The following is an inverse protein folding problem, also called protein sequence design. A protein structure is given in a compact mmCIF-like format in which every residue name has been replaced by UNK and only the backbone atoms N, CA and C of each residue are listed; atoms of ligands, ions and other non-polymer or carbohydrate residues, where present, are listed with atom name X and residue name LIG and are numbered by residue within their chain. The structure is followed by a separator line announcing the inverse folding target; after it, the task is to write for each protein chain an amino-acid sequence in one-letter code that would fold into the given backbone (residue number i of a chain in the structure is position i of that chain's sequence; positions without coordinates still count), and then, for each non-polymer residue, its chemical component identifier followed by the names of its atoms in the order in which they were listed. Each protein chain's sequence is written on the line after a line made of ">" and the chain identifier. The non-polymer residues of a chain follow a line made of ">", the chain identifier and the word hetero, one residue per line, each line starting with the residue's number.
data_IF_431531496256
#
_entry.id   IF_431531496256
#
_cell.length_a   1.000
_cell.length_b   1.000
_cell.length_c   1.000
_cell.angle_alpha   90.00
_cell.angle_beta   90.00
_cell.angle_gamma   90.00
#
_symmetry.space_group_name_H-M   'P 1'
#
loop_
_entity.id
_entity.type
_entity.pdbx_description
1 polymer ?
#
# COMPACT_ATOMS: atom_id res chain seq x y z
N UNK A 1 1.54 -65.82 48.02
CA UNK A 1 0.39 -67.14 47.02
C UNK A 1 -0.87 -66.01 46.83
N UNK A 2 -1.21 -66.29 45.01
CA UNK A 2 -1.06 -67.47 44.28
C UNK A 2 -2.24 -68.72 44.84
N UNK A 3 -3.45 -69.19 44.16
CA UNK A 3 -3.30 -69.62 42.69
C UNK A 3 -4.57 -69.76 42.15
N UNK A 4 -5.09 -69.67 40.97
CA UNK A 4 -4.86 -69.60 39.65
C UNK A 4 -6.61 -69.84 38.78
N UNK A 5 -6.20 -69.54 37.60
CA UNK A 5 -6.84 -69.73 36.01
C UNK A 5 -8.07 -70.78 36.48
N UNK A 6 -9.02 -71.03 35.61
CA UNK A 6 -9.30 -70.03 33.96
C UNK A 6 -10.64 -70.36 33.65
N UNK A 7 -11.13 -70.27 32.50
CA UNK A 7 -11.52 -70.67 31.27
C UNK A 7 -12.52 -70.03 30.54
N UNK A 8 -12.58 -69.65 29.35
CA UNK A 8 -13.54 -69.04 28.35
C UNK A 8 -13.03 -68.45 27.32
N UNK A 9 -12.54 -68.86 26.23
CA UNK A 9 -11.97 -68.64 24.65
C UNK A 9 -12.44 -69.04 23.74
N UNK A 10 -12.60 -69.12 22.16
CA UNK A 10 -12.72 -67.42 21.60
C UNK A 10 -13.93 -66.94 20.92
N UNK A 11 -14.07 -65.55 20.79
CA UNK A 11 -14.84 -65.45 19.38
C UNK A 11 -14.59 -64.33 18.16
N UNK A 12 -14.32 -64.96 17.22
CA UNK A 12 -13.23 -63.55 16.41
C UNK A 12 -14.29 -62.26 16.38
N UNK A 13 -13.82 -61.45 16.25
CA UNK A 13 -13.79 -60.04 15.60
C UNK A 13 -12.88 -59.12 15.45
N UNK A 14 -12.02 -59.45 14.55
CA UNK A 14 -10.68 -58.64 13.71
C UNK A 14 -11.16 -56.93 13.37
N UNK A 15 -10.75 -56.36 14.16
CA UNK A 15 -10.54 -54.78 13.55
C UNK A 15 -9.76 -53.88 14.18
N UNK A 16 -8.45 -54.72 13.97
CA UNK A 16 -7.21 -53.79 13.92
C UNK A 16 -7.25 -51.91 12.83
N UNK A 17 -7.38 -50.91 13.74
CA UNK A 17 -6.94 -49.75 13.17
C UNK A 17 -6.33 -48.37 13.74
N UNK A 18 -5.29 -48.26 12.70
CA UNK A 18 -4.40 -47.35 13.63
C UNK A 18 -4.92 -45.33 13.56
N UNK A 19 -4.45 -44.67 14.14
CA UNK A 19 -5.25 -43.39 14.10
C UNK A 19 -4.21 -42.86 12.94
N UNK A 20 -4.91 -42.35 11.85
CA UNK A 20 -4.52 -41.58 10.69
C UNK A 20 -4.74 -39.94 10.87
N UNK A 21 -3.62 -39.16 10.12
CA UNK A 21 -4.02 -37.75 10.35
C UNK A 21 -5.32 -37.32 8.36
N UNK A 22 -6.27 -36.91 8.85
CA UNK A 22 -6.63 -36.64 7.62
C UNK A 22 -6.11 -35.29 7.30
N UNK A 23 -4.93 -35.07 6.75
CA UNK A 23 -4.26 -34.07 5.31
C UNK A 23 -5.01 -34.65 4.37
N UNK A 24 -6.41 -33.53 3.92
CA UNK A 24 -6.87 -33.92 2.84
C UNK A 24 -6.10 -32.93 1.49
N UNK A 25 -5.36 -33.59 1.32
CA UNK A 25 -4.53 -33.21 -0.10
C UNK A 25 -5.00 -33.18 -1.64
N UNK A 26 -5.26 -32.26 -2.03
CA UNK A 26 -5.70 -32.39 -3.77
C UNK A 26 -5.21 -32.07 -4.16
N UNK A 27 -3.70 -32.75 -5.31
CA UNK A 27 -3.04 -32.33 -6.22
C UNK A 27 -4.02 -32.13 -7.32
N UNK A 28 -4.94 -32.79 -7.99
CA UNK A 28 -5.68 -32.76 -9.11
C UNK A 28 -6.06 -31.86 -9.95
N UNK A 29 -5.86 -30.53 -9.11
CA UNK A 29 -6.36 -29.42 -9.74
C UNK A 29 -5.09 -29.04 -9.95
N UNK A 30 -4.26 -28.63 -9.77
CA UNK A 30 -2.78 -28.23 -10.14
C UNK A 30 -2.11 -28.65 -11.62
N UNK A 31 -3.30 -29.83 -12.12
CA UNK A 31 -2.27 -30.07 -13.39
C UNK A 31 -2.62 -30.22 -14.58
N UNK A 32 -4.34 -29.57 -14.58
CA UNK A 32 -4.95 -29.21 -15.81
C UNK A 32 -4.56 -27.77 -16.01
N UNK A 33 -3.98 -26.80 -15.18
CA UNK A 33 -4.06 -25.56 -15.20
C UNK A 33 -3.23 -24.53 -16.58
N UNK A 34 -2.28 -25.78 -17.44
CA UNK A 34 -1.62 -25.41 -18.29
C UNK A 34 -2.58 -25.51 -19.52
N UNK A 35 -2.73 -26.92 -19.73
CA UNK A 35 -4.50 -27.09 -20.59
C UNK A 35 -5.64 -26.06 -20.79
N UNK A 36 -5.92 -25.78 -19.87
CA UNK A 36 -6.72 -24.48 -19.12
C UNK A 36 -6.21 -23.11 -19.53
N UNK A 37 -5.37 -22.70 -19.59
CA UNK A 37 -4.86 -21.55 -20.01
C UNK A 37 -4.14 -21.75 -21.63
N UNK A 38 -3.75 -22.66 -22.23
CA UNK A 38 -3.62 -22.74 -23.71
C UNK A 38 -5.14 -22.33 -23.98
N UNK A 39 -6.27 -23.42 -23.30
CA UNK A 39 -7.77 -23.05 -23.96
C UNK A 39 -8.47 -21.86 -24.37
N UNK A 40 -8.37 -21.08 -23.10
CA UNK A 40 -8.42 -20.03 -22.99
C UNK A 40 -7.95 -18.58 -23.50
N UNK A 41 -6.07 -18.68 -24.04
CA UNK A 41 -5.47 -18.05 -24.86
C UNK A 41 -6.08 -18.16 -26.50
N UNK A 42 -6.04 -19.49 -26.49
CA UNK A 42 -6.40 -19.91 -28.16
C UNK A 42 -7.93 -19.17 -28.40
N UNK A 43 -8.39 -19.23 -27.51
CA UNK A 43 -10.24 -18.59 -27.33
C UNK A 43 -10.46 -16.84 -27.67
N UNK A 44 -9.25 -16.37 -27.34
CA UNK A 44 -9.34 -15.13 -26.98
C UNK A 44 -8.56 -14.44 -27.92
N UNK A 45 -7.26 -15.13 -28.88
CA UNK A 45 -6.53 -14.44 -30.11
C UNK A 45 -7.45 -15.06 -31.47
N UNK A 46 -7.92 -15.34 -31.34
CA UNK A 46 -9.19 -16.00 -33.07
C UNK A 46 -10.01 -15.01 -33.40
N UNK A 47 -11.10 -14.36 -32.93
CA UNK A 47 -11.57 -13.48 -33.12
C UNK A 47 -11.12 -12.07 -34.21
N UNK A 48 -9.92 -11.93 -34.78
CA UNK A 48 -9.45 -11.28 -35.49
C UNK A 48 -9.17 -11.32 -36.86
N UNK A 49 -10.13 -12.26 -37.07
CA UNK A 49 -9.88 -12.24 -38.91
C UNK A 49 -11.42 -13.44 -38.82
N UNK A 50 -12.71 -13.02 -39.55
CA UNK A 50 -13.33 -13.31 -40.51
C UNK A 50 -15.27 -11.80 -40.34
N UNK A 51 -15.51 -11.92 -41.46
CA UNK A 51 -16.68 -11.12 -42.05
C UNK A 51 -16.77 -9.87 -41.46
N UNK A 52 -16.46 -9.04 -42.23
CA UNK A 52 -17.08 -7.33 -42.41
C UNK A 52 -17.96 -7.39 -43.26
N UNK A 53 -19.24 -6.33 -42.80
CA UNK A 53 -20.00 -5.73 -44.02
C UNK A 53 -19.74 -4.58 -44.98
N UNK A 54 -19.95 -4.66 -46.48
CA UNK A 54 -19.83 -3.79 -47.04
C UNK A 54 -20.93 -2.79 -47.41
N UNK A 55 -20.79 -1.81 -48.10
CA UNK A 55 -21.49 -0.77 -48.34
C UNK A 55 -22.73 -0.71 -48.15
N UNK A 56 -22.41 0.98 -48.09
CA UNK A 56 -23.57 1.76 -48.60
C UNK A 56 -23.42 3.19 -48.81
N UNK A 57 -23.19 4.16 -49.96
CA UNK A 57 -22.96 5.55 -49.92
C UNK A 57 -24.22 6.75 -50.40
N UNK A 58 -23.56 7.61 -50.31
CA UNK A 58 -24.79 8.69 -50.44
C UNK A 58 -23.90 10.25 -50.34
N UNK A 59 -23.24 10.96 -50.94
CA UNK A 59 -23.87 12.50 -51.25
C UNK A 59 -23.57 13.56 -50.80
N UNK A 60 -23.00 14.60 -51.09
CA UNK A 60 -22.45 16.17 -50.98
C UNK A 60 -23.14 17.51 -49.75
N UNK A 61 -23.15 18.32 -49.60
CA UNK A 61 -22.46 19.21 -50.29
C UNK A 61 -21.51 20.23 -49.29
N UNK A 62 -21.09 21.01 -49.67
CA UNK A 62 -20.51 22.52 -49.30
C UNK A 62 -19.23 23.10 -48.77
N UNK A 63 -18.43 23.73 -50.01
CA UNK A 63 -18.21 24.96 -49.84
C UNK A 63 -16.78 25.59 -48.93
N UNK A 64 -15.23 25.77 -49.13
CA UNK A 64 -14.19 26.22 -49.80
C UNK A 64 -13.65 27.22 -48.56
N UNK A 65 -12.51 27.84 -48.16
CA UNK A 65 -11.87 28.27 -47.26
C UNK A 65 -11.23 29.41 -47.28
N UNK A 66 -10.93 29.86 -45.44
CA UNK A 66 -9.97 31.16 -45.29
C UNK A 66 -9.03 30.85 -44.32
N UNK A 67 -8.19 31.85 -43.86
CA UNK A 67 -7.32 31.59 -42.24
C UNK A 67 -7.44 32.58 -41.59
N UNK A 68 -6.71 32.25 -40.33
CA UNK A 68 -6.16 33.09 -39.68
C UNK A 68 -6.63 34.47 -39.03
N UNK A 69 -6.05 35.54 -37.91
CA UNK A 69 -4.86 35.19 -36.74
C UNK A 69 -5.95 35.88 -35.51
N UNK A 70 -5.71 35.15 -34.18
CA UNK A 70 -5.47 35.59 -33.12
C UNK A 70 -7.12 36.39 -31.92
N UNK A 71 -6.30 36.09 -30.91
CA UNK A 71 -7.74 36.92 -29.90
C UNK A 71 -7.47 36.23 -28.35
N UNK A 72 -6.56 37.18 -27.78
CA UNK A 72 -7.15 37.27 -25.85
C UNK A 72 -7.72 38.30 -25.57
N UNK A 73 -8.68 38.79 -25.12
CA UNK A 73 -8.06 38.67 -23.73
C UNK A 73 -8.95 37.81 -22.20
N UNK A 74 -8.37 37.82 -21.17
CA UNK A 74 -8.94 37.63 -19.86
C UNK A 74 -9.31 38.49 -19.40
N UNK A 75 -10.56 38.81 -17.92
CA UNK A 75 -10.31 37.93 -17.62
C UNK A 75 -11.72 37.51 -16.57
N UNK A 76 -12.48 37.08 -15.11
CA UNK A 76 -13.20 37.15 -14.36
C UNK A 76 -13.72 35.21 -14.67
N UNK A 77 -13.87 34.57 -12.99
CA UNK A 77 -13.54 35.00 -12.12
C UNK A 77 -14.05 33.58 -11.16
N UNK A 78 -13.44 34.63 -9.68
CA UNK A 78 -13.69 32.97 -8.79
C UNK A 78 -13.28 31.53 -8.92
N UNK A 79 -12.13 31.59 -8.95
CA UNK A 79 -11.64 30.39 -8.09
C UNK A 79 -11.92 30.40 -6.53
N UNK A 80 -12.44 29.34 -5.68
CA UNK A 80 -12.39 29.58 -4.61
C UNK A 80 -11.67 28.86 -4.16
N UNK A 81 -10.58 29.53 -3.96
CA UNK A 81 -9.18 29.05 -3.27
C UNK A 81 -9.19 28.71 -1.52
N UNK A 82 -9.66 28.07 -0.66
CA UNK A 82 -9.88 27.67 0.53
C UNK A 82 -8.37 27.86 0.98
N UNK A 83 -7.89 28.75 1.22
CA UNK A 83 -6.87 29.36 1.94
C UNK A 83 -6.64 28.95 3.52
N UNK A 84 -6.48 27.67 3.77
CA UNK A 84 -6.15 27.59 5.31
C UNK A 84 -5.21 28.02 5.78
N UNK A 85 -4.92 29.13 6.59
CA UNK A 85 -3.57 29.62 7.11
C UNK A 85 -3.86 28.77 8.02
N UNK A 86 -2.53 27.53 8.24
CA UNK A 86 -2.01 27.29 9.21
C UNK A 86 -0.96 27.98 9.93
N UNK A 87 -1.87 28.65 10.87
CA UNK A 87 -0.83 29.31 12.14
C UNK A 87 -0.18 29.00 12.70
N UNK A 88 1.10 28.62 12.94
CA UNK A 88 2.13 28.34 13.52
C UNK A 88 1.63 27.98 15.47
N UNK A 89 1.32 26.51 15.50
CA UNK A 89 0.86 26.16 16.66
C UNK A 89 1.47 26.61 17.87
N UNK A 90 0.95 26.14 19.03
CA UNK A 90 1.55 26.16 20.39
C UNK A 90 2.66 25.41 20.81
N UNK A 91 4.31 25.71 21.03
CA UNK A 91 4.72 24.54 21.04
C UNK A 91 4.87 23.37 21.65
N UNK A 92 3.70 22.98 21.94
CA UNK A 92 3.37 21.16 22.25
C UNK A 92 1.96 20.44 21.53
N UNK A 93 1.82 21.33 20.39
CA UNK A 93 0.56 20.93 19.64
C UNK A 93 1.44 19.76 18.66
N UNK A 94 0.80 18.62 18.74
CA UNK A 94 1.36 17.34 17.44
C UNK A 94 0.31 17.46 16.30
N UNK A 95 0.27 17.77 15.39
CA UNK A 95 0.08 17.80 13.79
C UNK A 95 -0.17 16.79 13.22
N UNK A 96 -1.24 16.37 12.64
CA UNK A 96 -1.64 15.02 11.90
C UNK A 96 -0.73 15.39 10.39
N UNK A 97 0.16 14.11 10.13
CA UNK A 97 0.85 13.79 9.10
C UNK A 97 -0.23 14.03 8.07
N UNK A 98 -0.18 15.06 6.50
CA UNK A 98 -0.85 14.64 5.40
C UNK A 98 0.31 14.63 4.34
N UNK A 99 -0.22 13.17 3.34
CA UNK A 99 0.59 13.22 2.62
C UNK A 99 0.74 14.82 1.29
N UNK A 100 1.88 15.53 0.89
CA UNK A 100 2.44 16.04 0.25
C UNK A 100 2.05 17.78 0.93
N UNK A 101 1.39 17.83 2.44
CA UNK A 101 1.59 18.92 2.99
C UNK A 101 2.46 19.66 3.35
N UNK A 102 2.59 20.44 4.07
CA UNK A 102 3.44 21.99 4.67
C UNK A 102 3.87 21.94 6.40
N UNK A 103 4.85 21.43 6.74
CA UNK A 103 5.28 21.55 8.32
C UNK A 103 6.33 22.51 8.26
N UNK A 104 6.42 23.23 9.75
CA UNK A 104 7.44 23.92 10.07
C UNK A 104 8.29 23.10 11.00
N UNK A 105 9.79 24.25 10.80
CA UNK A 105 11.02 23.15 11.76
C UNK A 105 10.84 23.71 13.29
N UNK A 106 10.82 22.67 13.79
CA UNK A 106 10.25 22.42 15.40
C UNK A 106 9.06 21.75 15.36
N UNK A 107 8.40 21.85 14.55
CA UNK A 107 6.98 21.08 14.59
C UNK A 107 7.03 19.82 15.17
N UNK A 108 5.47 19.03 16.06
CA UNK A 108 5.21 17.51 16.33
C UNK A 108 4.70 17.21 14.92
N UNK A 109 4.87 16.18 14.53
CA UNK A 109 4.11 15.46 13.32
C UNK A 109 3.33 13.97 13.98
N UNK A 110 2.22 13.50 13.83
CA UNK A 110 1.80 12.26 14.18
C UNK A 110 1.79 11.77 13.04
N UNK A 111 2.59 11.18 12.14
CA UNK A 111 2.47 9.70 10.88
C UNK A 111 1.30 8.61 11.46
N UNK A 112 0.06 8.62 11.15
CA UNK A 112 -0.37 7.37 11.46
C UNK A 112 -1.23 6.85 9.99
N UNK A 113 -1.53 5.57 10.62
CA UNK A 113 -2.24 4.96 9.29
C UNK A 113 -2.92 3.60 9.55
N UNK A 114 -3.26 2.44 8.55
CA UNK A 114 -4.41 1.42 8.77
C UNK A 114 -3.32 0.23 7.88
N UNK A 115 -3.40 -0.31 8.72
CA UNK A 115 -2.69 -1.71 7.40
C UNK A 115 -3.42 -3.22 7.63
N UNK A 116 -2.97 -3.76 7.14
CA UNK A 116 -3.97 -5.63 6.86
C UNK A 116 -2.99 -6.47 7.49
N UNK A 117 -1.67 -5.74 8.49
CA UNK A 117 -0.93 -6.59 9.14
C UNK A 117 -1.58 -7.10 10.38
N UNK A 118 -1.00 -8.33 10.58
CA UNK A 118 -1.63 -8.63 12.18
C UNK A 118 -1.24 -7.90 13.39
N UNK A 119 -2.07 -7.40 14.51
CA UNK A 119 -1.69 -6.92 15.87
C UNK A 119 -0.30 -7.22 16.27
N UNK A 120 0.52 -6.74 16.97
CA UNK A 120 1.96 -7.22 17.22
C UNK A 120 3.07 -7.72 16.15
N UNK A 121 2.70 -7.77 15.05
CA UNK A 121 3.56 -7.41 14.00
C UNK A 121 4.19 -6.25 13.73
N UNK A 122 5.25 -5.57 13.53
CA UNK A 122 6.42 -4.49 13.54
C UNK A 122 6.66 -3.48 12.01
N UNK A 123 6.06 -2.60 12.19
CA UNK A 123 6.48 -1.25 11.29
C UNK A 123 7.72 -0.83 11.28
N UNK A 124 9.00 -0.85 10.50
CA UNK A 124 9.79 -0.05 10.43
C UNK A 124 9.00 1.39 9.53
N UNK A 125 9.34 2.30 10.74
CA UNK A 125 9.46 3.99 9.82
C UNK A 125 10.25 4.18 9.31
N UNK A 126 10.50 5.19 8.60
CA UNK A 126 11.92 5.69 8.18
C UNK A 126 11.26 7.29 7.80
N UNK A 127 12.23 8.75 8.09
CA UNK A 127 11.93 10.02 7.78
C UNK A 127 13.14 10.42 7.35
N UNK A 128 13.61 10.80 6.00
CA UNK A 128 14.52 11.06 5.41
C UNK A 128 14.77 12.05 4.58
N UNK A 129 15.32 13.30 4.45
CA UNK A 129 15.57 14.38 3.51
C UNK A 129 15.29 13.84 2.22
N UNK A 130 15.07 14.42 1.48
CA UNK A 130 15.22 13.77 -0.21
C UNK A 130 16.58 14.24 -0.65
N UNK A 131 16.63 15.81 -0.67
CA UNK A 131 17.77 16.27 -0.79
C UNK A 131 19.25 15.62 0.04
N UNK A 132 20.03 14.85 -0.22
CA UNK A 132 21.30 14.83 0.29
C UNK A 132 22.49 15.28 -0.12
N UNK A 133 23.20 16.33 -0.05
CA UNK A 133 24.39 16.85 -0.47
C UNK A 133 25.53 16.67 0.02
N UNK A 134 26.96 16.85 -0.55
CA UNK A 134 28.25 16.83 0.06
C UNK A 134 28.27 18.11 1.21
N UNK A 135 28.63 17.87 2.42
CA UNK A 135 28.57 18.89 3.77
C UNK A 135 30.22 18.86 3.94
N UNK A 136 30.75 20.10 4.22
CA UNK A 136 32.33 20.66 4.10
C UNK A 136 32.98 19.92 6.09
N UNK A 137 33.99 19.32 5.35
CA UNK A 137 34.64 18.92 6.72
C UNK A 137 35.16 20.00 8.05
N UNK A 138 34.07 19.42 9.16
CA UNK A 138 34.34 20.37 10.01
C UNK A 138 33.28 21.37 9.93
N UNK A 139 31.94 21.19 9.09
CA UNK A 139 30.60 21.58 9.22
C UNK A 139 30.14 20.69 9.84
N UNK A 140 29.25 21.47 11.19
CA UNK A 140 27.82 20.78 11.72
C UNK A 140 27.22 20.48 11.35
N UNK A 141 26.90 19.15 10.52
CA UNK A 141 25.67 18.69 10.07
C UNK A 141 24.73 18.66 10.71
N UNK A 142 23.23 19.21 10.31
CA UNK A 142 22.27 19.44 11.17
C UNK A 142 21.77 17.83 11.18
N UNK A 143 20.85 17.48 12.20
CA UNK A 143 19.97 16.12 12.38
C UNK A 143 18.67 16.17 11.59
N UNK A 144 18.47 16.17 10.64
CA UNK A 144 17.73 15.95 9.73
C UNK A 144 16.98 14.44 9.60
N UNK A 145 16.02 14.18 9.87
CA UNK A 145 15.30 12.70 9.45
C UNK A 145 15.41 12.27 10.89
N UNK A 146 14.41 11.01 10.67
CA UNK A 146 13.87 10.00 12.15
C UNK A 146 14.09 8.74 12.02
N UNK A 147 13.98 7.93 12.66
CA UNK A 147 13.52 6.43 12.09
C UNK A 147 12.84 5.51 13.35
N UNK A 148 12.63 5.04 13.72
CA UNK A 148 11.58 4.15 14.48
C UNK A 148 11.24 2.31 14.20
N UNK A 149 10.59 1.56 15.03
CA UNK A 149 10.58 0.80 14.99
C UNK A 149 8.71 0.67 15.46
N UNK A 150 7.87 0.49 15.37
CA UNK A 150 6.32 0.74 15.93
C UNK A 150 5.31 -0.77 15.84
N UNK A 151 4.92 -1.35 16.81
CA UNK A 151 3.79 -2.16 16.75
C UNK A 151 2.64 -1.75 15.68
N UNK A 152 2.29 -2.94 15.36
CA UNK A 152 0.49 -2.47 14.66
C UNK A 152 -0.45 -3.09 15.88
N UNK A 153 -1.27 -1.96 15.83
CA UNK A 153 -2.55 -2.42 17.32
C UNK A 153 -3.18 -2.72 16.46
N UNK A 154 -4.55 -3.22 17.34
CA UNK A 154 -5.58 -4.25 16.73
C UNK A 154 -6.58 -2.97 16.38
N UNK A 155 -7.29 -3.16 15.55
CA UNK A 155 -8.76 -2.11 15.09
C UNK A 155 -9.63 -2.44 16.13
N UNK A 156 -10.68 -1.45 16.56
CA UNK A 156 -11.46 -1.71 17.69
C UNK A 156 -12.75 -1.38 16.45
N UNK A 157 -14.10 -2.43 16.95
CA UNK A 157 -15.65 -2.23 16.33
C UNK A 157 -15.42 -3.05 14.80
N UNK A 158 -14.49 -3.76 14.51
CA UNK A 158 -14.28 -4.07 13.12
C UNK A 158 -13.53 -3.04 11.77
N UNK A 159 -12.95 -2.13 12.47
CA UNK A 159 -12.08 -1.08 12.05
C UNK A 159 -10.92 -2.00 11.54
N UNK A 160 -9.59 -1.20 10.90
CA UNK A 160 -8.30 -1.64 10.12
C UNK A 160 -7.99 -1.95 11.27
N UNK A 161 -6.39 -2.51 11.08
CA UNK A 161 -5.34 -2.56 12.56
C UNK A 161 -4.74 -0.95 11.90
N UNK A 162 -4.17 -0.44 13.21
CA UNK A 162 -3.40 0.79 12.91
C UNK A 162 -2.08 0.82 13.58
N UNK A 163 -1.65 2.13 13.67
CA UNK A 163 -0.29 2.10 13.98
C UNK A 163 0.10 3.98 13.80
N UNK A 164 1.08 4.01 14.77
CA UNK A 164 1.63 5.57 15.18
C UNK A 164 2.77 5.69 15.59
N UNK A 165 3.34 6.92 14.63
CA UNK A 165 5.02 7.07 14.65
C UNK A 165 5.05 8.81 14.93
N UNK A 166 5.40 9.27 16.02
CA UNK A 166 5.42 10.94 15.85
C UNK A 166 7.31 11.41 16.00
N UNK A 167 7.28 12.37 15.22
CA UNK A 167 8.21 12.96 15.00
C UNK A 167 8.71 14.00 15.55
N UNK A 168 9.29 14.89 15.50
CA UNK A 168 9.88 16.26 16.24
C UNK A 168 10.74 17.24 15.15
N UNK A 169 10.33 17.74 14.89
CA UNK A 169 11.53 18.20 13.25
C UNK A 169 12.58 19.11 13.78
N UNK A 170 12.31 19.17 15.43
CA UNK A 170 13.39 20.75 15.88
C UNK A 170 14.96 20.33 15.48
N UNK A 171 15.32 21.51 14.78
CA UNK A 171 17.20 21.85 14.54
C UNK A 171 17.03 20.37 13.31
N UNK A 172 15.96 19.89 12.34
CA UNK A 172 16.31 19.64 10.85
C UNK A 172 15.89 20.50 10.29
N UNK A 173 17.11 20.39 8.64
CA UNK A 173 17.00 21.32 7.48
C UNK A 173 15.78 21.49 7.15
N UNK A 174 15.13 22.85 6.62
CA UNK A 174 14.05 22.78 5.24
C UNK A 174 14.64 22.15 4.22
N UNK A 175 13.76 21.11 3.79
CA UNK A 175 13.50 20.64 2.68
C UNK A 175 12.57 19.62 2.76
N UNK A 176 12.19 19.01 1.25
CA UNK A 176 11.24 17.85 1.28
C UNK A 176 11.73 16.07 1.87
N UNK A 177 10.99 15.76 2.17
CA UNK A 177 11.51 15.06 3.46
C UNK A 177 10.60 13.59 2.68
N UNK A 178 10.81 12.33 2.73
CA UNK A 178 10.19 11.03 2.87
C UNK A 178 10.36 10.12 3.98
N UNK A 179 8.65 10.30 3.87
CA UNK A 179 8.26 9.30 5.19
C UNK A 179 8.36 7.80 3.98
N UNK A 180 8.90 6.69 4.73
CA UNK A 180 8.80 5.17 3.97
C UNK A 180 8.35 4.21 5.50
N UNK A 181 7.23 3.57 4.72
CA UNK A 181 6.90 2.79 5.80
C UNK A 181 7.02 0.92 5.75
N UNK A 182 7.76 0.44 6.04
CA UNK A 182 7.90 -1.58 5.62
C UNK A 182 7.61 -1.78 6.40
N UNK A 183 6.52 -2.67 6.55
CA UNK A 183 6.30 -4.40 7.26
C UNK A 183 8.13 -4.99 7.73
N UNK A 184 8.11 -5.19 8.63
CA UNK A 184 9.57 -5.98 9.04
C UNK A 184 9.69 -7.46 8.72
N UNK A 185 8.25 -8.03 9.47
CA UNK A 185 7.64 -9.34 8.75
C UNK A 185 7.40 -10.15 7.98
N UNK A 186 6.83 -8.83 6.79
CA UNK A 186 6.18 -9.23 5.78
C UNK A 186 6.95 -7.84 4.96
N UNK A 187 8.44 -7.76 4.24
CA UNK A 187 8.55 -7.10 3.27
C UNK A 187 8.08 -6.71 2.18
N UNK A 188 7.28 -7.45 1.81
CA UNK A 188 6.22 -6.59 0.86
C UNK A 188 5.09 -5.94 0.48
N UNK A 189 4.81 -5.51 2.25
CA UNK A 189 4.17 -4.31 2.75
C UNK A 189 4.78 -3.04 3.03
N UNK A 190 5.01 -2.26 1.91
CA UNK A 190 5.62 -0.65 1.79
C UNK A 190 4.91 0.46 0.99
N UNK A 191 4.63 1.69 2.05
CA UNK A 191 4.15 2.68 1.53
C UNK A 191 5.04 3.81 1.43
N UNK A 192 5.31 4.75 0.69
CA UNK A 192 6.52 5.83 0.77
C UNK A 192 5.44 7.04 0.47
N UNK A 193 5.38 8.25 1.21
CA UNK A 193 4.83 9.69 1.15
C UNK A 193 5.90 10.47 1.39
N UNK A 194 5.63 11.76 1.19
CA UNK A 194 6.61 13.23 1.59
C UNK A 194 5.39 14.14 1.46
N UNK A 195 6.50 14.81 2.51
CA UNK A 195 6.21 16.18 2.60
C UNK A 195 7.00 17.19 2.51
N UNK A 196 6.90 18.70 2.43
CA UNK A 196 7.54 19.68 2.97
C UNK A 196 7.87 20.48 4.28
N UNK A 197 9.34 20.88 4.81
CA UNK A 197 9.55 21.31 5.90
C UNK A 197 9.77 23.04 5.75
N UNK A 198 9.53 23.83 6.32
CA UNK A 198 9.43 25.14 6.18
C UNK A 198 10.50 25.45 6.94
N UNK A 199 11.37 26.72 7.13
CA UNK A 199 12.33 27.55 8.02
C UNK A 199 11.28 28.11 9.40
#
# INVERSE_FOLDING_TARGET
>A
MGIVNACGVPRDRARTGPRTFFILSCPLLIMHIPEILALVMITVLLPAAFSGCLMQPGTELGEVPTPSPAGLPSPHGTAVGVEVEVAAGPANMTLTFLPGGEFWAGDRILLAGTTNLSPGNHLLVEVIPVSFGPTRKGEQVAVSGSSGVVEVVAGKNGLPNAWSFTIDTRGWEPDEYLVRVQGIEVPASLLTSRFTLRP
#
